data_IF_630221802300
#
_entry.id   IF_630221802300
#
_cell.length_a   1.000
_cell.length_b   1.000
_cell.length_c   1.000
_cell.angle_alpha   90.00
_cell.angle_beta   90.00
_cell.angle_gamma   90.00
#
_symmetry.space_group_name_H-M   'P 1'
#
loop_
_entity.id
_entity.type
_entity.pdbx_description
1 polymer ?
#
# COMPACT_ATOMS: atom_id res chain seq x y z
N UNK A 1 6.71 -1.74 -5.35
CA UNK A 1 6.50 -0.84 -6.55
C UNK A 1 5.39 -1.19 -7.54
N UNK A 2 4.32 -0.67 -8.02
CA UNK A 2 3.08 -1.28 -8.69
C UNK A 2 3.75 -1.37 -10.27
N UNK A 3 5.11 -0.91 -10.57
CA UNK A 3 5.36 -0.63 -11.89
C UNK A 3 6.76 -1.36 -12.44
N UNK A 4 7.19 -2.25 -13.49
CA UNK A 4 8.45 -2.39 -13.91
C UNK A 4 9.00 -1.22 -15.10
N UNK A 5 9.79 -0.45 -14.68
CA UNK A 5 10.73 0.27 -15.74
C UNK A 5 11.60 -0.45 -17.01
N UNK A 6 11.97 -1.72 -16.79
CA UNK A 6 11.86 -2.08 -17.60
C UNK A 6 11.27 -2.99 -18.31
N UNK A 7 10.35 -3.72 -17.77
CA UNK A 7 9.48 -4.11 -19.17
C UNK A 7 8.29 -2.86 -19.87
N UNK A 8 8.03 -1.88 -19.31
CA UNK A 8 7.38 -0.47 -19.91
C UNK A 8 8.39 0.06 -21.15
N UNK A 9 9.48 0.09 -20.90
CA UNK A 9 10.50 0.24 -21.97
C UNK A 9 10.46 -0.69 -23.34
N UNK A 10 10.06 -2.27 -23.05
CA UNK A 10 9.71 -3.04 -24.14
C UNK A 10 8.57 -2.50 -25.48
N UNK A 11 8.90 -3.03 -26.40
CA UNK A 11 8.15 -2.87 -27.45
C UNK A 11 7.52 -4.10 -27.49
N UNK A 12 6.17 -4.59 -27.52
CA UNK A 12 5.22 -3.59 -26.93
C UNK A 12 5.58 -3.33 -25.28
N UNK A 13 4.63 -2.35 -24.66
CA UNK A 13 5.56 -2.02 -23.58
C UNK A 13 4.44 -2.76 -22.62
N UNK A 14 5.00 -3.55 -21.24
CA UNK A 14 4.39 -4.31 -20.44
C UNK A 14 4.04 -3.53 -19.16
N UNK A 15 2.65 -3.24 -18.64
CA UNK A 15 2.37 -2.39 -17.45
C UNK A 15 0.97 -2.43 -17.04
N UNK A 16 0.27 -2.18 -15.71
CA UNK A 16 -0.52 -3.41 -15.07
C UNK A 16 -1.13 -1.76 -14.45
N UNK A 17 -1.04 -0.92 -15.45
CA UNK A 17 -1.54 0.77 -14.75
C UNK A 17 -2.25 1.76 -16.10
N UNK A 18 -2.99 0.48 -17.45
CA UNK A 18 -3.35 1.73 -17.98
C UNK A 18 -4.48 2.03 -17.89
N UNK A 19 -5.06 3.73 -17.98
CA UNK A 19 -5.99 4.33 -17.66
C UNK A 19 -6.61 4.69 -18.53
N UNK A 20 -7.84 5.31 -18.51
CA UNK A 20 -8.83 5.48 -19.22
C UNK A 20 -9.69 6.73 -18.43
N UNK A 21 -10.06 7.82 -19.12
CA UNK A 21 -11.00 8.68 -18.32
C UNK A 21 -12.35 8.81 -18.55
N UNK A 22 -13.25 9.37 -18.10
CA UNK A 22 -14.72 9.00 -18.15
C UNK A 22 -15.25 9.22 -19.14
N UNK A 23 -14.96 10.49 -19.91
CA UNK A 23 -15.14 11.03 -21.38
C UNK A 23 -15.37 9.85 -22.38
N UNK A 24 -13.67 8.87 -22.46
CA UNK A 24 -13.82 7.73 -23.12
C UNK A 24 -14.89 6.83 -22.70
N UNK A 25 -14.89 6.34 -21.44
CA UNK A 25 -16.42 5.71 -21.16
C UNK A 25 -17.30 5.87 -21.70
N UNK A 26 -17.99 7.01 -21.25
CA UNK A 26 -18.82 8.20 -21.99
C UNK A 26 -19.10 7.60 -24.01
N UNK A 27 -17.84 7.89 -24.05
CA UNK A 27 -18.16 8.01 -25.70
C UNK A 27 -18.31 6.18 -26.30
N UNK A 28 -17.66 5.53 -25.51
CA UNK A 28 -16.98 3.82 -25.93
C UNK A 28 -17.74 2.79 -25.23
N UNK A 29 -18.12 3.39 -24.51
CA UNK A 29 -19.09 2.49 -23.49
C UNK A 29 -18.60 1.58 -22.29
N UNK A 30 -18.77 0.73 -21.94
CA UNK A 30 -18.21 0.09 -20.40
C UNK A 30 -17.26 -0.57 -21.02
N UNK A 31 -17.19 -1.10 -21.88
CA UNK A 31 -16.37 -2.55 -22.72
C UNK A 31 -15.27 -2.15 -22.66
N UNK A 32 -14.64 -0.89 -23.22
CA UNK A 32 -13.51 -0.15 -23.48
C UNK A 32 -12.91 -0.18 -21.98
N UNK A 33 -13.57 0.00 -21.07
CA UNK A 33 -12.61 -0.24 -19.59
C UNK A 33 -12.55 -1.32 -19.01
N UNK A 34 -13.53 -2.25 -19.57
CA UNK A 34 -13.37 -3.75 -19.27
C UNK A 34 -12.43 -4.65 -20.03
N UNK A 35 -11.93 -3.99 -21.23
CA UNK A 35 -10.22 -4.52 -22.19
C UNK A 35 -9.86 -3.86 -21.47
N UNK A 36 -9.20 -2.70 -21.51
CA UNK A 36 -8.28 -1.96 -20.43
C UNK A 36 -7.90 -2.94 -19.00
N UNK A 37 -8.91 -3.12 -18.16
CA UNK A 37 -8.98 -3.63 -16.94
C UNK A 37 -8.16 -5.36 -17.58
N UNK A 38 -8.56 -5.71 -18.54
CA UNK A 38 -8.54 -6.96 -19.07
C UNK A 38 -6.73 -6.86 -19.20
N UNK A 39 -5.94 -6.20 -19.90
CA UNK A 39 -4.92 -6.15 -20.57
C UNK A 39 -4.03 -6.03 -19.28
N UNK A 40 -4.36 -4.87 -18.20
CA UNK A 40 -3.69 -4.85 -17.14
C UNK A 40 -3.21 -5.67 -16.34
N UNK A 41 -4.83 -6.92 -16.12
CA UNK A 41 -3.93 -8.23 -15.39
C UNK A 41 -3.41 -8.82 -16.37
N UNK A 42 -3.20 -9.03 -17.67
CA UNK A 42 -2.57 -9.98 -18.46
C UNK A 42 -1.10 -9.29 -18.33
N UNK A 43 -1.04 -7.88 -18.11
CA UNK A 43 0.73 -7.51 -18.42
C UNK A 43 0.95 -7.81 -16.88
N UNK A 44 0.34 -7.60 -15.51
CA UNK A 44 0.55 -7.98 -14.10
C UNK A 44 1.04 -9.25 -14.13
N UNK A 45 0.56 -10.58 -14.94
CA UNK A 45 0.86 -11.64 -14.70
C UNK A 45 2.57 -11.69 -15.40
N UNK A 46 3.14 -10.90 -16.34
CA UNK A 46 4.31 -10.85 -17.51
C UNK A 46 5.15 -10.53 -16.23
N UNK A 47 4.58 -9.08 -15.48
CA UNK A 47 5.50 -8.34 -14.17
C UNK A 47 5.68 -9.16 -12.97
N UNK A 48 5.03 -10.63 -12.40
CA UNK A 48 5.26 -11.29 -11.69
C UNK A 48 6.05 -12.46 -12.01
N UNK A 49 5.69 -12.71 -13.31
CA UNK A 49 7.08 -13.59 -14.00
C UNK A 49 7.97 -12.84 -14.28
N UNK A 50 8.04 -11.54 -14.34
CA UNK A 50 9.59 -10.92 -14.63
C UNK A 50 10.66 -10.95 -12.71
N UNK A 51 9.20 -10.59 -11.61
CA UNK A 51 9.69 -10.71 -10.68
C UNK A 51 10.44 -11.54 -10.36
N UNK A 52 9.90 -12.93 -10.55
CA UNK A 52 10.03 -14.54 -10.28
C UNK A 52 11.31 -14.57 -10.64
N UNK A 53 12.00 -14.30 -11.94
CA UNK A 53 13.16 -14.72 -12.36
C UNK A 53 14.32 -13.40 -12.13
N UNK A 54 13.57 -12.58 -11.58
CA UNK A 54 15.11 -11.41 -10.40
C UNK A 54 14.88 -11.84 -9.25
N UNK A 55 14.10 -12.56 -8.57
CA UNK A 55 14.01 -12.85 -7.10
C UNK A 55 13.40 -11.58 -6.31
N UNK A 56 12.54 -10.97 -7.00
CA UNK A 56 11.45 -10.17 -6.23
C UNK A 56 9.93 -10.86 -6.13
N UNK A 57 9.64 -11.01 -4.98
CA UNK A 57 8.44 -11.55 -3.91
C UNK A 57 7.46 -10.67 -3.38
N UNK A 58 7.80 -9.52 -3.30
CA UNK A 58 7.07 -8.89 -2.74
C UNK A 58 6.47 -7.58 -4.01
N UNK A 59 5.52 -7.56 -4.11
CA UNK A 59 4.84 -6.36 -5.43
C UNK A 59 3.80 -5.50 -4.64
N UNK A 60 3.90 -4.46 -4.88
CA UNK A 60 2.83 -3.83 -4.58
C UNK A 60 1.43 -3.30 -5.72
N UNK A 61 0.39 -3.63 -5.78
CA UNK A 61 -0.42 -3.94 -6.78
C UNK A 61 -1.01 -2.58 -6.90
N UNK A 62 -1.31 -1.88 -8.75
CA UNK A 62 -1.47 -0.43 -8.48
C UNK A 62 -3.35 -0.55 -8.10
N UNK A 63 -3.79 0.71 -7.52
CA UNK A 63 -4.95 0.90 -7.46
C UNK A 63 -5.91 0.70 -8.91
N UNK A 64 -5.11 1.30 -9.87
CA UNK A 64 -5.86 1.60 -10.79
C UNK A 64 -6.20 -0.05 -12.08
N UNK A 65 -5.55 -0.87 -10.88
CA UNK A 65 -5.98 -2.51 -11.52
C UNK A 65 -7.37 -2.48 -12.17
N UNK A 66 -8.30 -2.09 -11.40
CA UNK A 66 -9.94 -1.75 -11.92
C UNK A 66 -10.39 -0.61 -11.57
N UNK A 67 -10.00 0.14 -12.81
CA UNK A 67 -10.34 1.75 -13.24
C UNK A 67 -11.73 2.12 -12.40
N UNK A 68 -11.83 3.37 -12.07
CA UNK A 68 -12.91 3.59 -11.57
C UNK A 68 -14.14 2.98 -10.74
N UNK A 69 -13.87 1.61 -10.09
CA UNK A 69 -14.65 0.95 -9.37
C UNK A 69 -15.33 1.67 -8.23
N UNK A 70 -14.86 2.62 -7.76
CA UNK A 70 -15.64 3.83 -6.15
C UNK A 70 -15.75 4.50 -7.04
N UNK A 71 -15.46 4.95 -8.41
CA UNK A 71 -16.26 6.39 -8.92
C UNK A 71 -17.57 6.64 -9.08
N UNK A 72 -18.76 7.00 -8.64
CA UNK A 72 -19.88 7.50 -9.13
C UNK A 72 -20.78 8.19 -10.03
N UNK A 73 -19.70 8.42 -10.94
CA UNK A 73 -19.84 8.88 -12.29
C UNK A 73 -19.64 7.92 -13.50
N UNK A 74 -19.15 6.55 -12.99
CA UNK A 74 -18.74 5.32 -13.94
C UNK A 74 -20.18 4.75 -13.39
N UNK A 75 -21.00 3.87 -14.74
CA UNK A 75 -21.48 2.55 -14.21
C UNK A 75 -20.72 2.14 -13.23
N UNK A 76 -21.04 1.36 -12.39
CA UNK A 76 -20.84 -0.04 -11.73
C UNK A 76 -20.87 -1.08 -12.20
N UNK A 77 -19.96 -1.94 -12.16
CA UNK A 77 -19.35 -2.99 -13.26
C UNK A 77 -18.71 -4.21 -11.93
N UNK A 78 -19.65 -5.93 -12.25
CA UNK A 78 -18.75 -6.69 -11.36
C UNK A 78 -17.62 -6.86 -11.66
N UNK A 79 -16.93 -7.99 -10.90
CA UNK A 79 -15.76 -8.61 -11.57
C UNK A 79 -15.57 -9.76 -12.62
N UNK A 80 -16.71 -10.39 -12.58
CA UNK A 80 -17.18 -11.30 -13.78
C UNK A 80 -16.06 -11.88 -15.18
N UNK A 81 -15.94 -10.76 -15.54
CA UNK A 81 -15.45 -10.81 -16.74
C UNK A 81 -13.93 -10.66 -16.81
N UNK A 82 -12.85 -11.15 -14.87
CA UNK A 82 -11.62 -10.61 -14.69
C UNK A 82 -11.75 -12.29 -14.12
N UNK A 83 -12.65 -13.42 -13.40
CA UNK A 83 -12.58 -13.57 -12.81
C UNK A 83 -11.29 -14.75 -13.03
N UNK A 84 -11.44 -15.59 -14.41
CA UNK A 84 -10.34 -16.07 -14.79
C UNK A 84 -8.74 -15.86 -14.65
N UNK A 85 -8.88 -14.57 -15.11
CA UNK A 85 -7.43 -14.16 -14.85
C UNK A 85 -7.01 -13.64 -13.42
N UNK A 86 -7.74 -13.58 -12.54
CA UNK A 86 -7.55 -13.32 -11.20
C UNK A 86 -7.15 -14.55 -10.59
N UNK A 87 -7.86 -15.64 -10.94
CA UNK A 87 -7.50 -16.76 -10.65
C UNK A 87 -6.10 -17.50 -10.66
N UNK A 88 -6.17 -17.25 -12.36
CA UNK A 88 -4.47 -17.61 -13.16
C UNK A 88 -3.52 -16.59 -11.85
N UNK A 89 -3.38 -15.49 -12.03
CA UNK A 89 -2.31 -14.62 -11.11
C UNK A 89 -2.31 -15.23 -9.79
N UNK A 90 -3.77 -15.37 -8.86
CA UNK A 90 -3.40 -15.64 -7.69
C UNK A 90 -2.79 -16.87 -7.22
N UNK A 91 -3.08 -18.06 -8.24
CA UNK A 91 -2.54 -19.17 -8.57
C UNK A 91 -0.74 -19.04 -8.52
N UNK A 92 -0.17 -18.22 -9.43
CA UNK A 92 1.18 -18.07 -9.84
C UNK A 92 1.70 -17.51 -8.29
N UNK A 93 0.83 -16.28 -8.28
CA UNK A 93 1.58 -15.87 -6.89
C UNK A 93 1.97 -16.57 -5.82
N UNK A 94 0.53 -17.36 -5.38
CA UNK A 94 0.65 -18.31 -4.02
C UNK A 94 2.26 -19.78 -4.20
N UNK A 95 2.02 -20.51 -5.47
CA UNK A 95 2.82 -20.94 -6.11
C UNK A 95 4.32 -21.15 -6.01
N UNK A 96 4.54 -19.63 -6.41
CA UNK A 96 5.69 -18.87 -5.85
C UNK A 96 6.42 -18.05 -4.84
N UNK A 97 5.21 -18.05 -3.86
CA UNK A 97 5.55 -17.48 -2.49
C UNK A 97 5.60 -15.71 -2.82
N UNK A 98 5.09 -15.64 -4.27
CA UNK A 98 4.56 -13.65 -4.06
C UNK A 98 3.47 -13.16 -3.14
N UNK A 99 4.30 -12.05 -2.20
CA UNK A 99 3.03 -11.48 -1.35
C UNK A 99 3.03 -9.97 -2.25
N UNK A 100 1.67 -10.11 -2.61
CA UNK A 100 0.89 -8.95 -3.13
C UNK A 100 0.38 -8.07 -2.50
N UNK A 101 0.27 -6.50 -2.48
CA UNK A 101 -0.24 -6.06 -1.33
C UNK A 101 -0.98 -4.66 -2.23
N UNK A 102 -1.32 -3.87 -1.22
CA UNK A 102 -1.55 -2.06 -1.89
C UNK A 102 -1.46 -1.57 -1.22
N UNK A 103 -1.53 -0.39 -1.71
CA UNK A 103 -0.92 1.15 -1.00
C UNK A 103 -2.69 2.06 -1.75
N UNK A 104 -3.62 1.60 -0.80
CA UNK A 104 -4.74 2.78 -1.35
C UNK A 104 -3.70 4.25 -1.58
N UNK A 105 -4.57 5.29 -2.26
CA UNK A 105 -4.33 6.44 -2.22
C UNK A 105 -4.35 7.51 -1.29
N UNK A 106 -3.78 8.01 -1.29
CA UNK A 106 -3.55 9.20 -0.09
C UNK A 106 -4.93 9.70 0.36
N UNK A 107 -6.27 9.37 -0.59
CA UNK A 107 -7.47 10.48 -0.23
C UNK A 107 -8.36 8.72 0.40
N UNK A 108 -7.61 7.94 1.04
CA UNK A 108 -8.04 7.33 2.11
C UNK A 108 -8.14 7.58 3.30
N UNK A 109 -9.03 8.32 4.13
CA UNK A 109 -8.55 9.41 4.81
C UNK A 109 -9.97 8.75 6.03
N UNK A 110 -9.21 7.56 6.62
CA UNK A 110 -10.14 6.70 8.03
C UNK A 110 -10.24 7.78 9.34
N UNK A 111 -9.75 9.06 9.58
CA UNK A 111 -10.30 9.72 10.29
C UNK A 111 -10.88 11.09 9.58
N UNK A 112 -11.22 11.35 9.04
CA UNK A 112 -12.20 12.10 7.86
C UNK A 112 -12.98 12.79 8.86
N UNK A 113 -13.64 14.05 9.29
CA UNK A 113 -14.59 14.75 9.84
C UNK A 113 -15.87 14.25 8.42
N UNK A 114 -15.77 14.64 7.34
CA UNK A 114 -16.27 14.49 6.52
C UNK A 114 -16.50 13.47 5.99
N UNK A 115 -18.58 13.39 5.79
CA UNK A 115 -19.13 12.08 6.14
C UNK A 115 -18.58 11.43 5.17
N UNK A 116 -18.95 12.17 3.48
CA UNK A 116 -18.87 11.87 2.45
C UNK A 116 -17.36 11.35 2.21
N UNK A 117 -16.15 11.73 2.46
CA UNK A 117 -14.83 11.46 2.45
C UNK A 117 -14.66 9.73 3.44
N UNK A 118 -15.26 9.93 4.05
CA UNK A 118 -15.41 8.91 4.76
C UNK A 118 -16.15 7.39 4.20
N UNK A 119 -17.08 7.89 3.97
CA UNK A 119 -17.94 6.50 3.09
C UNK A 119 -16.83 6.45 1.88
N UNK A 120 -16.49 7.36 1.15
CA UNK A 120 -15.99 6.93 -0.48
C UNK A 120 -14.22 6.13 0.11
N UNK A 121 -13.47 6.96 1.21
CA UNK A 121 -12.56 5.49 2.29
C UNK A 121 -13.05 3.89 1.70
N UNK A 122 -14.39 3.68 2.77
CA UNK A 122 -14.91 2.71 3.15
C UNK A 122 -14.71 1.76 1.79
N UNK A 123 -15.56 1.93 0.69
CA UNK A 123 -15.79 1.57 -0.68
C UNK A 123 -14.35 1.63 -1.45
N UNK A 124 -13.42 2.30 -0.77
CA UNK A 124 -12.37 1.87 -2.06
C UNK A 124 -11.23 0.80 -1.19
N UNK A 125 -11.30 1.03 0.35
CA UNK A 125 -10.57 -0.12 1.10
C UNK A 125 -11.38 -1.55 0.73
N UNK A 126 -12.57 -1.26 0.63
CA UNK A 126 -13.37 -2.65 0.55
C UNK A 126 -12.91 -3.11 -0.81
N UNK A 127 -12.97 -1.99 -1.91
CA UNK A 127 -12.51 -2.58 -3.40
C UNK A 127 -10.83 -3.16 -3.79
N UNK A 128 -10.52 -2.97 -2.54
CA UNK A 128 -8.73 -3.14 -2.36
C UNK A 128 -8.79 -4.50 -2.04
N UNK A 129 -9.44 -4.98 -0.74
CA UNK A 129 -10.06 -6.03 -0.46
C UNK A 129 -10.14 -7.06 -0.61
N UNK A 130 -11.65 -6.84 -1.98
CA UNK A 130 -12.17 -7.56 -3.11
C UNK A 130 -11.04 -8.43 -3.73
N UNK A 131 -10.29 -7.27 -4.30
CA UNK A 131 -9.47 -8.09 -5.34
C UNK A 131 -8.36 -8.64 -4.95
N UNK A 132 -8.29 -8.35 -3.78
CA UNK A 132 -6.83 -9.42 -2.56
C UNK A 132 -7.94 -10.74 -2.32
N UNK A 133 -9.40 -10.41 -2.30
CA UNK A 133 -9.96 -12.13 -1.68
C UNK A 133 -10.40 -12.48 -3.12
N UNK A 134 -10.18 -12.21 -4.27
CA UNK A 134 -10.84 -12.58 -5.68
C UNK A 134 -9.30 -13.14 -6.39
N UNK A 135 -8.05 -12.80 -5.63
CA UNK A 135 -6.78 -13.63 -6.09
C UNK A 135 -6.52 -15.23 -5.04
N UNK A 136 -7.50 -14.82 -4.15
CA UNK A 136 -7.40 -16.28 -3.08
C UNK A 136 -6.24 -15.80 -2.71
N UNK A 137 -5.35 -14.25 -2.02
CA UNK A 137 -4.04 -14.30 -1.23
C UNK A 137 -4.47 -13.99 -0.08
N UNK A 138 -3.24 -14.58 1.09
CA UNK A 138 -3.77 -14.96 2.43
C UNK A 138 -3.66 -13.67 3.24
N UNK A 139 -3.69 -13.18 4.57
CA UNK A 139 -3.57 -12.26 5.22
C UNK A 139 -2.28 -11.53 5.36
N UNK A 140 -1.21 -12.28 4.72
CA UNK A 140 -0.18 -11.61 4.82
C UNK A 140 -0.36 -10.24 3.60
N UNK A 141 -1.21 -10.38 2.45
CA UNK A 141 -1.35 -9.84 1.39
C UNK A 141 -2.14 -8.49 2.19
N UNK A 142 -1.50 -7.77 2.39
CA UNK A 142 -2.12 -6.25 3.37
C UNK A 142 -2.35 -4.84 2.49
N UNK A 143 -2.84 -4.39 3.05
CA UNK A 143 -3.11 -2.98 2.65
C UNK A 143 -2.75 -1.90 3.45
N UNK A 144 -1.79 -0.98 2.68
CA UNK A 144 -1.40 0.25 3.51
C UNK A 144 -2.02 1.64 3.48
N UNK A 145 -2.21 2.27 4.64
CA UNK A 145 -2.69 3.69 4.70
C UNK A 145 -1.96 4.44 5.24
N UNK A 146 -1.80 5.67 5.34
CA UNK A 146 -1.35 6.77 6.04
C UNK A 146 -2.33 6.96 6.84
N UNK A 147 -2.70 7.57 8.45
CA UNK A 147 -3.25 8.11 9.38
C UNK A 147 -3.93 9.20 8.54
N UNK A 148 -3.67 9.67 7.84
CA UNK A 148 -4.72 10.99 6.84
C UNK A 148 -4.66 12.10 7.66
N UNK A 149 -5.72 13.32 7.51
CA UNK A 149 -4.87 14.81 7.85
C UNK A 149 -4.96 14.75 9.55
N UNK A 150 -4.72 16.15 10.03
CA UNK A 150 -5.09 16.20 11.52
C UNK A 150 -6.03 17.04 11.83
N UNK A 151 -6.96 17.45 11.01
CA UNK A 151 -8.00 18.33 10.74
C UNK A 151 -7.68 19.47 12.02
N UNK A 152 -6.47 20.32 12.32
CA UNK A 152 -6.61 21.16 13.62
C UNK A 152 -6.55 20.38 15.01
N UNK A 153 -6.79 19.55 15.35
CA UNK A 153 -6.94 18.43 16.38
C UNK A 153 -6.55 17.25 16.54
N UNK A 154 -5.01 17.30 16.70
CA UNK A 154 -4.58 15.72 16.70
C UNK A 154 -5.03 15.03 17.55
N UNK A 155 -5.48 14.98 18.36
CA UNK A 155 -5.67 14.20 19.48
C UNK A 155 -7.28 13.65 19.13
N UNK A 156 -7.99 14.18 18.91
CA UNK A 156 -9.46 13.87 18.48
C UNK A 156 -9.42 13.02 16.95
N UNK A 157 -8.65 13.91 16.05
CA UNK A 157 -8.69 12.67 15.27
C UNK A 157 -7.61 11.81 15.33
N UNK A 158 -6.83 11.15 16.42
CA UNK A 158 -6.14 9.91 16.70
C UNK A 158 -7.68 8.90 17.20
N UNK A 159 -8.31 9.53 18.36
CA UNK A 159 -9.38 9.16 18.84
C UNK A 159 -10.55 8.46 17.42
N UNK A 160 -11.15 9.55 16.36
CA UNK A 160 -11.64 9.08 15.50
C UNK A 160 -11.40 8.08 14.74
N UNK A 161 -9.64 8.37 14.16
CA UNK A 161 -9.14 6.81 13.60
C UNK A 161 -9.15 5.76 14.37
N UNK A 162 -9.44 5.62 15.25
CA UNK A 162 -9.31 4.69 16.11
C UNK A 162 -10.93 4.05 16.43
N UNK A 163 -11.67 4.67 16.49
CA UNK A 163 -13.25 4.73 16.44
C UNK A 163 -13.63 4.23 15.24
N UNK A 164 -13.00 4.56 14.14
CA UNK A 164 -13.72 4.02 12.71
C UNK A 164 -12.77 2.79 12.48
N UNK A 165 -11.95 2.98 12.91
CA UNK A 165 -11.24 1.35 12.35
C UNK A 165 -12.01 0.11 13.31
N UNK A 166 -12.50 0.41 14.20
CA UNK A 166 -13.02 -0.41 15.25
C UNK A 166 -14.60 -1.31 14.18
N UNK A 167 -14.86 0.19 13.39
CA UNK A 167 -16.61 -0.65 12.36
C UNK A 167 -16.07 -0.64 11.52
N UNK A 168 -14.93 -0.95 11.01
CA UNK A 168 -14.50 -1.61 9.54
C UNK A 168 -15.13 -3.07 9.55
N UNK A 169 -15.45 -3.75 8.38
CA UNK A 169 -15.42 -4.75 8.24
C UNK A 169 -14.45 -5.67 8.57
N UNK A 170 -14.60 -6.91 8.65
CA UNK A 170 -13.77 -7.73 9.28
C UNK A 170 -12.55 -7.98 8.06
N UNK A 171 -12.93 -8.04 6.91
CA UNK A 171 -12.34 -8.38 5.74
C UNK A 171 -11.15 -7.09 5.52
N UNK A 172 -11.82 -6.27 6.03
CA UNK A 172 -10.71 -4.98 5.94
C UNK A 172 -9.54 -5.36 6.95
N UNK A 173 -10.30 -5.17 8.27
CA UNK A 173 -9.40 -4.95 9.16
C UNK A 173 -8.01 -5.93 9.56
N UNK A 174 -8.56 -7.35 8.84
CA UNK A 174 -7.56 -8.06 8.62
C UNK A 174 -6.19 -8.46 7.66
N UNK A 175 -6.65 -6.76 6.80
CA UNK A 175 -5.62 -6.65 6.04
C UNK A 175 -5.22 -5.44 5.72
N UNK A 176 -5.64 -4.49 7.05
CA UNK A 176 -4.97 -2.90 7.05
C UNK A 176 -4.14 -3.23 7.75
N UNK A 177 -3.27 -2.06 7.90
CA UNK A 177 -1.94 -2.04 8.21
C UNK A 177 -1.83 -0.15 8.29
N UNK A 178 -1.53 0.75 9.20
CA UNK A 178 -0.95 2.02 9.44
C UNK A 178 0.71 1.96 8.83
N UNK A 179 0.81 3.10 8.64
CA UNK A 179 2.37 3.86 8.10
C UNK A 179 2.20 5.11 8.58
N UNK A 180 3.45 5.42 9.19
CA UNK A 180 3.71 6.46 9.33
C UNK A 180 3.89 7.61 8.30
N UNK A 181 3.31 8.91 8.35
CA UNK A 181 3.66 9.58 7.34
C UNK A 181 4.44 10.84 7.74
N UNK A 182 5.12 11.63 6.23
CA UNK A 182 5.93 12.74 6.60
C UNK A 182 5.59 13.97 7.26
N UNK A 183 3.93 14.23 7.55
CA UNK A 183 3.91 15.28 8.05
C UNK A 183 2.52 15.69 9.42
N UNK A 184 1.90 13.94 9.21
CA UNK A 184 0.42 14.34 9.98
C UNK A 184 0.99 13.15 11.15
N UNK A 185 1.22 12.12 11.05
CA UNK A 185 1.14 10.97 11.66
C UNK A 185 2.68 10.48 12.33
N UNK A 186 3.38 11.04 13.17
CA UNK A 186 4.76 10.26 13.52
C UNK A 186 4.75 8.78 14.29
N UNK A 187 5.95 8.24 14.19
CA UNK A 187 5.74 6.73 14.88
C UNK A 187 5.17 6.47 15.94
N UNK A 188 5.22 7.58 16.80
CA UNK A 188 4.65 7.24 17.68
C UNK A 188 3.06 7.58 18.11
N UNK A 189 2.58 8.42 16.97
CA UNK A 189 0.93 8.62 17.13
C UNK A 189 0.64 6.85 16.40
N UNK A 190 1.06 6.40 15.54
CA UNK A 190 1.01 5.19 14.59
C UNK A 190 1.07 4.27 16.17
N UNK A 191 1.99 4.08 16.72
CA UNK A 191 2.19 3.11 17.86
C UNK A 191 0.94 3.33 18.89
N UNK A 192 0.67 4.66 19.32
CA UNK A 192 -0.69 4.93 20.31
C UNK A 192 -1.93 4.05 19.56
N UNK A 193 -2.00 4.21 18.22
CA UNK A 193 -3.17 4.00 17.69
C UNK A 193 -3.23 2.19 17.37
N UNK A 194 -1.60 1.50 17.30
CA UNK A 194 -1.82 0.13 17.35
C UNK A 194 -2.35 0.07 19.09
N UNK A 195 -1.49 0.72 19.79
CA UNK A 195 -1.99 0.19 21.28
C UNK A 195 -3.64 0.23 21.75
N UNK A 196 -4.30 0.97 20.47
CA UNK A 196 -5.70 1.30 20.72
C UNK A 196 -6.43 0.40 20.34
N UNK A 197 -6.09 -0.13 19.07
CA UNK A 197 -6.82 -1.04 18.16
C UNK A 197 -6.14 -2.68 17.58
N UNK A 198 -4.71 -2.17 17.73
CA UNK A 198 -4.05 -3.76 17.11
C UNK A 198 -3.68 -3.57 15.46
N UNK A 199 -4.23 -2.26 15.14
CA UNK A 199 -3.62 -2.52 13.78
C UNK A 199 -1.81 -2.18 13.68
N UNK A 200 -1.19 -3.63 13.24
CA UNK A 200 0.05 -2.97 12.32
C UNK A 200 0.97 -2.05 12.14
N UNK A 201 1.80 -2.03 12.18
CA UNK A 201 2.52 -0.82 11.49
C UNK A 201 3.62 -0.63 10.35
N UNK A 202 3.61 -0.19 9.56
CA UNK A 202 4.83 -0.40 8.39
C UNK A 202 5.46 0.95 8.61
N UNK A 203 7.07 0.79 9.32
CA UNK A 203 7.78 1.97 9.47
C UNK A 203 8.38 2.38 7.89
N UNK A 204 7.60 3.69 7.26
CA UNK A 204 8.81 4.04 6.14
C UNK A 204 9.84 4.86 6.94
N UNK A 205 10.63 4.65 6.99
CA UNK A 205 12.11 5.13 7.25
C UNK A 205 12.33 6.56 6.70
N UNK A 206 12.14 7.00 5.49
CA UNK A 206 12.05 8.48 4.87
C UNK A 206 11.44 9.21 5.76
N UNK A 207 9.68 8.43 5.91
CA UNK A 207 8.75 9.78 6.48
C UNK A 207 9.41 10.02 7.70
N UNK A 208 9.81 8.73 8.68
CA UNK A 208 10.47 9.32 9.72
C UNK A 208 11.55 10.40 10.25
N UNK A 209 12.33 10.13 8.84
CA UNK A 209 13.43 11.11 8.79
C UNK A 209 12.79 12.55 8.29
N UNK A 210 11.92 13.02 7.46
CA UNK A 210 10.79 13.91 7.11
C UNK A 210 9.98 14.36 8.18
N UNK A 211 9.59 13.70 8.86
CA UNK A 211 8.41 14.23 10.18
C UNK A 211 9.28 14.89 11.14
N UNK A 212 10.61 13.93 11.50
CA UNK A 212 11.40 14.80 12.71
C UNK A 212 12.24 16.58 12.10
N UNK A 213 12.26 16.71 10.02
CA UNK A 213 12.75 17.82 10.22
C UNK A 213 11.67 18.49 10.34
N UNK A 214 10.65 18.09 9.84
CA UNK A 214 9.35 19.27 10.52
C UNK A 214 8.84 19.69 11.42
N UNK A 215 9.25 18.92 12.36
CA UNK A 215 8.39 18.60 13.85
C UNK A 215 10.06 18.78 14.39
N UNK A 216 10.56 20.22 14.25
CA UNK A 216 12.22 20.12 15.41
C UNK A 216 11.87 20.19 17.01
N UNK A 217 10.19 20.48 17.45
CA UNK A 217 10.21 20.58 19.08
C UNK A 217 9.53 19.54 19.58
N UNK A 218 9.19 18.07 19.01
CA UNK A 218 9.24 17.34 18.88
C UNK A 218 10.36 16.14 19.45
N UNK A 219 10.94 15.19 20.05
CA UNK A 219 12.01 14.83 20.43
C UNK A 219 11.74 13.11 20.13
N UNK A 220 12.50 12.38 19.92
CA UNK A 220 11.85 11.21 18.87
C UNK A 220 13.56 10.38 19.28
N UNK A 221 13.44 9.22 19.49
CA UNK A 221 14.90 7.83 19.77
C UNK A 221 15.36 7.87 18.42
N UNK A 222 16.36 7.25 18.10
CA UNK A 222 16.72 6.98 16.98
C UNK A 222 15.77 5.32 16.10
N UNK A 223 15.98 5.46 15.55
CA UNK A 223 14.98 4.65 14.60
C UNK A 223 15.13 3.57 14.70
N UNK A 224 16.32 2.98 15.25
CA UNK A 224 16.90 1.26 15.78
C UNK A 224 15.66 0.93 16.78
N UNK A 225 16.02 1.89 17.54
CA UNK A 225 15.09 1.87 18.99
C UNK A 225 13.63 1.59 18.86
N UNK A 226 13.06 1.81 17.63
CA UNK A 226 11.54 2.02 17.58
C UNK A 226 11.14 0.28 17.23
N UNK A 227 12.52 -0.32 16.41
CA UNK A 227 12.30 -1.78 15.63
C UNK A 227 11.37 -2.31 16.60
N UNK A 228 11.95 -2.84 17.76
CA UNK A 228 11.57 -3.91 18.77
C UNK A 228 9.87 -3.62 18.78
N UNK A 229 9.56 -2.81 18.61
CA UNK A 229 8.34 -1.92 18.92
C UNK A 229 7.22 -2.13 17.93
N UNK A 230 7.89 -1.86 16.55
CA UNK A 230 7.24 -2.22 15.62
C UNK A 230 6.98 -3.52 15.16
N UNK A 231 8.24 -4.48 15.50
CA UNK A 231 8.10 -5.61 15.40
C UNK A 231 6.88 -6.91 15.99
N UNK A 232 6.41 -5.60 17.39
CA UNK A 232 5.52 -6.57 18.19
C UNK A 232 4.19 -6.36 17.21
N UNK A 233 4.37 -5.28 16.83
CA UNK A 233 2.77 -4.60 16.25
C UNK A 233 2.64 -5.83 15.36
N UNK A 234 2.78 -6.84 14.84
CA UNK A 234 2.84 -8.05 13.68
C UNK A 234 2.58 -9.06 14.45
N UNK A 235 2.90 -9.53 15.54
CA UNK A 235 2.87 -10.61 16.49
C UNK A 235 1.55 -11.34 16.30
N UNK A 236 0.73 -10.55 16.61
CA UNK A 236 -1.20 -10.94 16.62
C UNK A 236 -1.35 -11.47 15.39
N UNK A 237 -1.39 -10.44 14.59
CA UNK A 237 -1.38 -11.13 13.36
C UNK A 237 -0.85 -12.88 12.53
N UNK A 238 0.56 -12.77 12.92
CA UNK A 238 1.12 -14.10 12.80
C UNK A 238 1.53 -13.81 11.29
N UNK A 239 1.91 -12.35 10.93
CA UNK A 239 2.49 -11.98 9.42
C UNK A 239 3.64 -11.75 9.36
N UNK A 240 4.58 -12.06 8.75
CA UNK A 240 5.71 -11.41 8.07
C UNK A 240 6.02 -9.48 8.28
N UNK A 241 6.54 -8.84 8.96
CA UNK A 241 6.27 -7.49 9.03
C UNK A 241 6.71 -7.09 7.50
N UNK A 242 6.60 -6.07 7.60
CA UNK A 242 6.74 -5.11 5.87
C UNK A 242 7.10 -3.76 7.10
N UNK A 243 8.12 -3.10 5.99
CA UNK A 243 8.92 -1.49 6.01
C UNK A 243 8.88 -1.48 4.44
N UNK A 244 9.06 0.44 4.83
CA UNK A 244 9.28 0.85 3.80
C UNK A 244 10.66 1.26 3.92
N UNK A 245 11.57 1.68 2.65
CA UNK A 245 12.06 2.26 2.64
C UNK A 245 12.29 3.19 1.32
N UNK A 246 12.92 4.63 1.66
CA UNK A 246 13.02 5.60 0.35
C UNK A 246 13.95 6.23 1.03
N UNK A 247 15.00 7.27 -0.12
CA UNK A 247 15.02 8.40 0.43
C UNK A 247 14.94 10.30 -0.21
N UNK A 248 15.52 10.56 0.32
CA UNK A 248 14.84 12.29 0.03
C UNK A 248 15.73 12.61 -1.53
N UNK A 249 14.83 12.69 -2.43
CA UNK A 249 15.09 13.49 -3.85
C UNK A 249 15.24 14.66 -3.79
N UNK A 250 15.54 15.18 -4.83
CA UNK A 250 15.44 16.53 -5.37
C UNK A 250 14.26 17.32 -5.32
N UNK A 251 13.80 18.01 -4.35
CA UNK A 251 12.95 19.30 -4.09
C UNK A 251 12.64 19.12 -2.76
N UNK A 252 10.36 19.34 -2.75
CA UNK A 252 10.28 19.61 -1.25
C UNK A 252 10.82 18.20 -0.45
N UNK A 253 10.66 18.32 1.09
CA UNK A 253 11.25 17.37 1.98
C UNK A 253 9.35 16.51 1.34
N UNK A 254 10.24 15.27 1.38
CA UNK A 254 9.10 13.97 1.35
C UNK A 254 8.99 13.60 -0.46
N UNK A 255 9.71 14.48 -1.32
CA UNK A 255 10.12 14.24 -2.67
C UNK A 255 11.37 12.36 -2.48
N UNK A 256 10.38 11.62 -3.31
CA UNK A 256 11.21 10.28 -3.28
C UNK A 256 12.40 10.43 -4.06
N UNK A 257 13.67 9.52 -4.27
CA UNK A 257 14.55 10.00 -4.47
C UNK A 257 14.50 8.96 -6.14
N UNK A 258 15.21 9.12 -7.00
CA UNK A 258 15.35 8.32 -8.21
C UNK A 258 15.98 6.68 -7.77
N UNK A 259 16.91 6.65 -7.39
CA UNK A 259 16.65 5.59 -6.97
C UNK A 259 17.58 5.57 -5.24
N UNK A 260 17.58 4.04 -4.36
CA UNK A 260 18.52 3.56 -3.18
C UNK A 260 19.95 3.62 -2.71
N UNK A 261 20.17 4.48 -2.67
CA UNK A 261 21.81 4.21 -2.53
C UNK A 261 21.79 3.31 -1.39
N UNK A 262 21.49 3.33 0.22
CA UNK A 262 21.82 2.88 1.38
C UNK A 262 20.26 2.36 1.80
N UNK A 263 20.29 0.69 1.87
CA UNK A 263 19.30 0.50 3.04
C UNK A 263 20.03 1.00 4.33
N UNK A 264 19.28 0.72 5.28
CA UNK A 264 19.71 1.30 7.03
C UNK A 264 20.10 0.18 7.25
N UNK A 265 21.15 -0.30 7.91
CA UNK A 265 21.46 -1.04 8.76
C UNK A 265 20.97 -2.30 9.69
N UNK A 266 20.45 -1.13 10.61
CA UNK A 266 19.26 -1.38 11.54
C UNK A 266 17.79 -2.55 11.01
N UNK A 267 17.60 -2.22 9.77
CA UNK A 267 16.47 -3.25 9.31
C UNK A 267 17.31 -4.47 8.85
N UNK A 268 18.64 -4.17 7.85
CA UNK A 268 19.61 -5.41 7.58
C UNK A 268 19.75 -6.59 8.83
N UNK A 269 19.76 -5.90 9.76
CA UNK A 269 20.11 -6.65 10.93
C UNK A 269 18.68 -7.84 12.02
N UNK A 270 17.64 -6.94 11.38
CA UNK A 270 16.09 -7.48 12.01
C UNK A 270 16.98 -9.12 12.09
N UNK A 271 16.84 -9.79 11.07
CA UNK A 271 16.52 -11.40 11.13
C UNK A 271 17.68 -12.15 11.85
N UNK A 272 18.53 -11.45 12.34
CA UNK A 272 19.83 -12.02 12.94
C UNK A 272 19.37 -11.53 14.54
N UNK A 273 19.10 -10.53 14.73
CA UNK A 273 18.75 -10.08 15.75
C UNK A 273 17.19 -10.52 16.35
N UNK A 274 16.79 -10.68 16.03
CA UNK A 274 15.06 -10.70 16.44
C UNK A 274 14.73 -12.40 15.96
N UNK A 275 15.19 -13.42 15.07
CA UNK A 275 14.77 -14.40 14.34
C UNK A 275 13.64 -14.12 13.58
N UNK A 276 13.65 -12.62 13.25
CA UNK A 276 12.34 -12.67 12.04
C UNK A 276 12.53 -12.07 10.91
N UNK A 277 12.25 -12.97 9.95
CA UNK A 277 11.86 -12.64 8.37
C UNK A 277 10.83 -11.29 8.86
N UNK A 278 11.38 -10.37 7.39
CA UNK A 278 10.75 -8.84 7.45
C UNK A 278 10.72 -9.10 5.46
N UNK A 279 9.58 -8.14 4.98
CA UNK A 279 9.80 -7.93 4.16
C UNK A 279 9.92 -6.08 3.63
N UNK A 280 11.05 -6.30 2.54
CA UNK A 280 11.63 -4.56 2.73
C UNK A 280 10.46 -3.73 1.15
N UNK A 281 9.58 -2.80 0.82
CA UNK A 281 9.31 -2.66 -0.33
C UNK A 281 10.26 -1.22 -0.15
N UNK A 282 11.01 -1.17 -1.82
CA UNK A 282 11.58 -0.07 -2.24
C UNK A 282 10.73 0.87 -2.65
N UNK A 283 10.56 2.54 -2.02
CA UNK A 283 10.26 3.22 -2.83
C UNK A 283 10.82 4.16 -3.59
N UNK A 284 11.54 3.79 -4.88
CA UNK A 284 12.25 4.72 -5.43
C UNK A 284 11.32 4.73 -6.74
N UNK A 285 11.54 6.21 -7.91
CA UNK A 285 11.38 6.14 -8.79
C UNK A 285 11.42 5.55 -10.05
N UNK A 286 12.82 5.32 -9.89
CA UNK A 286 13.04 4.27 -10.83
C UNK A 286 13.22 2.78 -10.95
N UNK A 287 12.05 2.70 -9.61
CA UNK A 287 11.43 1.50 -9.71
C UNK A 287 12.82 -0.23 -8.91
N UNK A 288 12.71 -0.65 -10.12
CA UNK A 288 13.36 -1.95 -9.89
C UNK A 288 15.30 -1.96 -10.48
N UNK A 289 15.56 -0.74 -11.16
CA UNK A 289 16.37 0.16 -11.73
C UNK A 289 17.56 0.06 -10.66
#
# INVERSE_FOLDING_TARGET
>A
CCMNTTLKKQKPPVYAARRIIVRIIDEKGIDELKRRILANLEDLLKMLEWNEENGIRVFRLSSELFQHKTNPKVPDYTYDFAIDHLKRIGNYAREKGHRLTFHPGQFNVLASPNKKAYEQTLKDLEYHADVLDLLEMGKDSVMVIHGGGVYGEKEKTLERWCENYRKLPDKIKERLVLENCEKSYSIKDCLRIHDMTGVPIVFDTHHFECYKILHKDEEFMKASEYIPMILETWKEKQIKPKFHVSEQGSGKIGHHSDYIDILPDYLLEIPDKYDIEIDIMIEAKMKEL
#
